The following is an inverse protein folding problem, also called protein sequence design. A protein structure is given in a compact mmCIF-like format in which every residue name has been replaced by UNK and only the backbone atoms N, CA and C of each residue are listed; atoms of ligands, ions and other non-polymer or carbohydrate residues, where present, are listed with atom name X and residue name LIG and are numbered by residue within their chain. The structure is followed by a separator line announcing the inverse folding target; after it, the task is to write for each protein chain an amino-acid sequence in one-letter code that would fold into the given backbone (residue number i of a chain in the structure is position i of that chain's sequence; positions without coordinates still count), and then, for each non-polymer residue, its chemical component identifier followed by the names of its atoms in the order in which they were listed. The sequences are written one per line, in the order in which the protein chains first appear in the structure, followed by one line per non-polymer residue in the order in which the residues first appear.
data_IF_364501764063
#
_entry.id   IF_364501764063
#
_cell.length_a   1.000
_cell.length_b   1.000
_cell.length_c   1.000
_cell.angle_alpha   90.00
_cell.angle_beta   90.00
_cell.angle_gamma   90.00
#
_symmetry.space_group_name_H-M   'P 1'
#
loop_
_entity.id
_entity.type
_entity.pdbx_description
1 polymer ?
#
# COMPACT_ATOMS: atom_id res chain seq x y z
N UNK A 1 -8.03 17.59 10.21
CA UNK A 1 -7.45 17.80 8.83
C UNK A 1 -8.73 17.38 8.24
N UNK A 2 -9.50 18.48 7.00
CA UNK A 2 -10.37 18.09 5.90
C UNK A 2 -10.23 17.77 4.88
N UNK A 3 -10.10 16.59 3.86
CA UNK A 3 -9.33 16.71 2.89
C UNK A 3 -10.39 16.90 1.87
N UNK A 4 -10.02 18.18 0.97
CA UNK A 4 -10.99 19.14 0.10
C UNK A 4 -10.60 18.97 -1.21
N UNK A 5 -11.54 19.29 -2.20
CA UNK A 5 -10.71 18.92 -3.80
C UNK A 5 -9.47 19.85 -3.93
N UNK A 6 -9.73 21.20 -3.67
CA UNK A 6 -8.43 21.82 -3.09
C UNK A 6 -7.24 21.33 -2.59
N UNK A 7 -7.11 20.67 -1.93
CA UNK A 7 -6.33 19.52 -0.74
C UNK A 7 -5.34 19.31 -1.84
N UNK A 8 -4.01 19.45 -1.90
CA UNK A 8 -2.95 19.19 -2.48
C UNK A 8 -2.00 18.27 -1.76
N UNK A 9 -1.48 17.43 -2.29
CA UNK A 9 -0.34 16.18 -2.54
C UNK A 9 1.15 16.42 -2.47
N UNK A 10 1.58 17.17 -1.65
CA UNK A 10 2.95 18.02 -2.07
C UNK A 10 3.88 16.75 -1.69
N UNK A 11 5.04 16.98 -2.61
CA UNK A 11 5.91 15.74 -2.50
C UNK A 11 7.23 17.03 -2.85
N UNK A 12 8.07 16.11 -1.58
CA UNK A 12 9.32 17.33 -1.83
C UNK A 12 10.61 16.49 -2.40
N UNK A 13 10.59 15.29 -2.36
CA UNK A 13 11.29 14.43 -3.25
C UNK A 13 10.79 13.97 -4.76
N UNK A 14 11.44 13.63 -5.96
CA UNK A 14 11.06 13.24 -6.77
C UNK A 14 10.62 11.99 -6.94
N UNK A 15 11.35 11.12 -5.84
CA UNK A 15 11.41 9.78 -5.51
C UNK A 15 10.09 9.07 -4.98
N UNK A 16 9.49 10.26 -4.14
CA UNK A 16 8.33 9.70 -3.41
C UNK A 16 6.89 9.90 -4.26
N UNK A 17 7.28 10.07 -5.79
CA UNK A 17 6.06 10.11 -6.54
C UNK A 17 5.31 9.24 -6.47
N UNK A 18 5.73 7.89 -6.77
CA UNK A 18 4.69 6.03 -6.52
C UNK A 18 3.69 6.50 -5.24
N UNK A 19 4.33 6.90 -4.24
CA UNK A 19 3.52 6.86 -2.82
C UNK A 19 2.52 7.91 -2.95
N UNK A 20 2.67 9.05 -3.73
CA UNK A 20 1.87 10.12 -4.10
C UNK A 20 0.52 9.64 -5.15
N UNK A 21 1.09 8.99 -5.83
CA UNK A 21 0.42 8.66 -7.00
C UNK A 21 -0.96 7.35 -6.44
N UNK A 22 0.14 6.55 -5.37
CA UNK A 22 -0.68 5.41 -4.56
C UNK A 22 -2.14 6.36 -4.02
N UNK A 23 -1.10 7.24 -3.18
CA UNK A 23 -2.51 7.66 -2.34
C UNK A 23 -3.78 8.55 -3.13
N UNK A 24 -3.29 8.87 -3.86
CA UNK A 24 -4.25 9.69 -5.05
C UNK A 24 -5.19 8.79 -5.67
N UNK A 25 -4.43 7.38 -6.06
CA UNK A 25 -5.69 6.82 -6.20
C UNK A 25 -6.28 6.22 -5.76
N UNK A 26 -6.05 5.77 -4.30
CA UNK A 26 -6.68 5.24 -3.39
C UNK A 26 -8.44 6.37 -3.14
N UNK A 27 -7.59 6.96 -2.84
CA UNK A 27 -8.62 8.51 -2.84
C UNK A 27 -9.99 8.67 -4.01
N UNK A 28 -9.21 8.42 -4.75
CA UNK A 28 -9.79 8.43 -6.33
C UNK A 28 -11.02 7.56 -6.31
N UNK A 29 -10.55 6.00 -5.66
CA UNK A 29 -10.89 5.02 -6.25
C UNK A 29 -12.17 4.99 -5.03
N UNK A 30 -12.09 5.06 -4.07
CA UNK A 30 -13.18 5.01 -2.86
C UNK A 30 -13.58 5.64 -2.34
N UNK A 31 -13.09 7.01 -2.92
CA UNK A 31 -14.03 8.72 -2.04
C UNK A 31 -14.15 9.25 -3.21
N UNK A 32 -13.99 8.97 -4.66
CA UNK A 32 -14.26 10.04 -5.71
C UNK A 32 -13.45 11.39 -5.55
N UNK A 33 -12.35 11.43 -5.26
CA UNK A 33 -11.53 12.40 -4.52
C UNK A 33 -10.26 12.62 -5.38
N UNK A 34 -10.30 13.30 -6.58
CA UNK A 34 -9.00 13.41 -6.87
C UNK A 34 -8.19 14.53 -6.90
N UNK A 35 -7.05 14.50 -6.18
CA UNK A 35 -6.14 15.64 -5.54
C UNK A 35 -4.90 15.77 -6.48
N UNK A 36 -4.64 17.09 -6.43
CA UNK A 36 -3.48 16.93 -7.30
C UNK A 36 -2.29 17.34 -6.77
N UNK A 37 -1.19 16.31 -7.43
CA UNK A 37 0.78 16.01 -6.84
C UNK A 37 0.95 17.32 -7.35
N UNK A 38 2.10 18.46 -6.51
CA UNK A 38 3.11 19.19 -6.76
C UNK A 38 4.05 18.99 -5.63
N UNK A 39 5.03 19.95 -6.43
CA UNK A 39 6.33 19.89 -5.76
C UNK A 39 6.14 21.19 -5.01
N UNK A 40 5.08 21.75 -4.74
CA UNK A 40 5.21 22.98 -4.24
C UNK A 40 3.52 22.98 -3.48
N UNK A 41 3.17 23.33 -2.38
CA UNK A 41 2.27 23.36 -1.52
C UNK A 41 1.26 24.79 -1.69
N UNK A 42 0.53 24.98 -1.17
CA UNK A 42 -1.17 26.13 -1.39
C UNK A 42 -0.54 26.44 -0.01
N UNK A 43 -1.08 27.68 0.38
CA UNK A 43 -0.55 28.28 1.92
C UNK A 43 -1.39 27.14 2.78
N UNK A 44 -1.76 26.74 2.67
CA UNK A 44 -3.29 26.26 3.39
C UNK A 44 -3.70 24.67 2.81
N UNK A 45 -3.68 23.79 3.70
CA UNK A 45 -4.60 22.48 3.46
C UNK A 45 -3.79 21.44 2.73
N UNK A 46 -2.41 20.80 3.26
CA UNK A 46 -1.82 19.76 2.08
C UNK A 46 -1.72 18.88 2.56
N UNK A 47 -1.30 17.37 1.86
CA UNK A 47 -0.47 16.51 2.11
C UNK A 47 0.82 16.32 2.04
N UNK A 48 1.51 16.39 3.03
CA UNK A 48 3.15 16.43 2.51
C UNK A 48 4.02 15.59 2.67
N UNK A 49 4.52 15.08 1.66
CA UNK A 49 5.26 13.48 1.69
C UNK A 49 6.58 14.09 1.74
N UNK A 50 7.83 13.74 2.72
CA UNK A 50 8.93 14.32 2.98
C UNK A 50 9.69 13.16 3.13
N UNK A 51 10.88 13.04 2.95
CA UNK A 51 12.49 12.50 3.49
C UNK A 51 13.10 13.21 4.67
N UNK A 52 12.86 12.67 5.80
CA UNK A 52 14.55 13.15 6.79
C UNK A 52 14.62 12.20 7.67
N UNK A 53 16.00 12.17 7.24
CA UNK A 53 16.72 11.13 8.32
C UNK A 53 16.70 11.20 9.32
N UNK A 54 15.95 10.32 10.27
CA UNK A 54 15.79 10.07 11.96
C UNK A 54 16.46 8.78 11.95
N UNK A 55 17.48 9.18 12.98
CA UNK A 55 18.40 7.97 13.66
C UNK A 55 17.79 6.63 13.81
N UNK A 56 16.54 6.55 14.31
CA UNK A 56 15.65 5.79 15.22
C UNK A 56 14.61 4.96 14.18
N UNK A 57 14.26 5.70 12.97
CA UNK A 57 13.05 4.82 12.35
C UNK A 57 13.71 4.30 11.30
N UNK A 58 14.71 3.92 11.29
CA UNK A 58 15.10 2.53 10.37
C UNK A 58 14.67 3.05 8.76
N UNK A 59 14.57 2.07 7.42
CA UNK A 59 13.88 2.26 6.23
C UNK A 59 12.53 2.37 6.41
N UNK A 60 12.27 1.67 7.44
CA UNK A 60 10.64 1.32 7.01
C UNK A 60 9.69 2.28 8.06
N UNK A 61 10.63 3.07 8.97
CA UNK A 61 9.60 4.28 10.39
C UNK A 61 9.30 5.10 9.43
N UNK A 62 8.67 5.52 10.30
CA UNK A 62 7.84 7.02 9.72
C UNK A 62 6.78 7.64 10.86
N UNK A 63 6.97 9.28 10.79
CA UNK A 63 6.07 9.84 11.62
C UNK A 63 5.17 10.54 10.90
N UNK A 64 4.07 10.16 11.39
CA UNK A 64 2.81 10.98 10.77
C UNK A 64 2.07 12.02 11.56
N UNK A 65 1.97 12.93 11.53
CA UNK A 65 1.71 14.56 11.97
C UNK A 65 0.47 15.12 11.30
N UNK A 66 -0.79 15.34 12.20
CA UNK A 66 -1.85 15.95 11.37
C UNK A 66 -2.42 16.93 12.23
N UNK A 67 -2.89 17.86 11.63
CA UNK A 67 -3.61 19.04 12.16
C UNK A 67 -4.25 19.78 11.26
N UNK A 68 -5.38 20.21 12.04
CA UNK A 68 -6.39 21.01 11.17
C UNK A 68 -5.98 21.26 9.45
N UNK A 69 -4.66 21.82 9.48
CA UNK A 69 -3.95 22.93 8.20
C UNK A 69 -3.30 22.00 7.32
N UNK A 70 -2.67 21.20 8.27
CA UNK A 70 -1.77 19.72 7.29
C UNK A 70 -1.41 18.44 7.79
N UNK A 71 -1.55 18.05 6.79
CA UNK A 71 -0.72 16.26 7.26
C UNK A 71 0.45 16.29 6.45
N UNK A 72 1.49 15.50 7.46
CA UNK A 72 2.80 15.43 6.99
C UNK A 72 3.36 14.21 7.45
N UNK A 73 3.53 13.10 6.64
CA UNK A 73 4.30 12.01 6.42
C UNK A 73 5.78 12.18 6.28
N UNK A 74 6.60 11.96 7.26
CA UNK A 74 8.22 11.79 7.38
C UNK A 74 8.52 10.75 7.48
N UNK A 75 10.18 10.31 6.72
CA UNK A 75 10.36 9.26 6.97
C UNK A 75 11.72 8.91 6.16
N UNK A 76 12.76 8.13 6.29
CA UNK A 76 14.27 7.88 5.81
C UNK A 76 13.93 7.56 4.47
N UNK A 77 12.95 6.73 3.92
CA UNK A 77 13.05 6.23 2.66
C UNK A 77 11.55 6.03 2.45
N UNK A 78 11.63 5.74 1.15
CA UNK A 78 9.89 5.43 0.26
C UNK A 78 8.98 4.50 0.88
N UNK A 79 9.57 3.60 1.75
CA UNK A 79 9.39 2.03 1.74
C UNK A 79 8.43 3.20 3.75
N UNK A 80 8.99 3.79 4.63
CA UNK A 80 8.16 4.50 5.33
C UNK A 80 7.05 5.37 5.02
N UNK A 81 7.49 6.05 4.18
CA UNK A 81 6.57 7.13 3.42
C UNK A 81 4.99 6.17 2.83
N UNK A 82 5.48 4.82 2.59
CA UNK A 82 4.19 4.30 1.93
C UNK A 82 3.53 3.71 3.17
N UNK A 83 4.36 3.16 4.08
CA UNK A 83 3.55 2.90 5.52
C UNK A 83 2.69 3.63 6.22
N UNK A 84 3.06 4.80 6.11
CA UNK A 84 2.70 5.91 7.17
C UNK A 84 1.59 6.74 6.41
N UNK A 85 1.49 6.34 4.72
CA UNK A 85 0.14 6.46 3.61
C UNK A 85 -0.80 4.95 4.29
N UNK A 86 -0.38 4.02 4.75
CA UNK A 86 -1.12 2.77 5.03
C UNK A 86 -1.84 3.63 6.69
N UNK A 87 -1.42 4.06 7.42
CA UNK A 87 -1.91 4.45 8.77
C UNK A 87 -2.48 5.50 8.73
N UNK A 88 -1.77 7.01 7.71
CA UNK A 88 -3.01 7.91 7.34
C UNK A 88 -4.21 7.51 6.19
N UNK A 89 -4.40 6.47 5.89
CA UNK A 89 -5.38 5.63 4.99
C UNK A 89 -6.97 4.90 5.84
N UNK A 90 -6.06 4.38 7.24
CA UNK A 90 -6.86 3.61 8.49
C UNK A 90 -7.80 4.83 9.13
N UNK A 91 -7.06 6.21 9.67
CA UNK A 91 -7.91 7.39 10.05
C UNK A 91 -9.07 7.85 9.13
N UNK A 92 -8.96 7.66 7.86
CA UNK A 92 -9.97 7.90 6.71
C UNK A 92 -11.69 7.23 7.05
N UNK A 93 -12.49 7.93 7.58
CA UNK A 93 -13.81 7.69 7.98
C UNK A 93 -14.38 6.29 6.82
N UNK A 94 -14.98 5.25 6.96
CA UNK A 94 -14.94 4.46 6.72
C UNK A 94 -16.05 4.38 5.75
N UNK A 95 -17.26 5.46 6.14
CA UNK A 95 -18.65 5.59 5.35
C UNK A 95 -18.24 7.14 4.32
N UNK A 96 -18.22 6.41 2.78
CA UNK A 96 -18.33 7.47 1.81
C UNK A 96 -19.11 8.80 2.02
N UNK A 97 -18.19 9.91 2.76
CA UNK A 97 -19.57 10.92 2.69
C UNK A 97 -18.68 12.15 2.07
N UNK A 98 -19.13 13.19 1.58
CA UNK A 98 -18.72 14.37 0.86
C UNK A 98 -17.71 14.90 1.99
N UNK A 99 -17.19 14.73 3.13
CA UNK A 99 -16.35 15.33 3.85
C UNK A 99 -15.72 14.17 4.76
N UNK A 100 -14.36 14.41 4.18
CA UNK A 100 -13.43 13.32 4.92
C UNK A 100 -12.67 14.39 5.66
N UNK A 101 -12.96 13.54 6.58
CA UNK A 101 -12.35 14.35 8.37
C UNK A 101 -11.49 13.46 8.73
N UNK A 102 -10.01 13.82 9.15
CA UNK A 102 -9.30 13.10 9.66
C UNK A 102 -8.60 13.53 11.28
N UNK A 103 -9.02 13.14 12.02
CA UNK A 103 -8.61 13.79 13.54
C UNK A 103 -7.14 14.28 13.38
N UNK A 104 -7.39 15.50 14.31
CA UNK A 104 -5.67 15.63 14.83
C UNK A 104 -4.87 14.55 15.43
N UNK A 105 -3.63 14.30 15.37
CA UNK A 105 -2.71 13.73 16.42
C UNK A 105 -1.57 12.92 15.60
N UNK A 106 -0.20 12.78 16.32
CA UNK A 106 0.75 12.44 15.94
C UNK A 106 1.04 11.20 16.25
N UNK A 107 1.54 10.00 15.59
CA UNK A 107 2.14 8.74 15.41
C UNK A 107 3.67 8.68 14.78
N UNK A 108 4.26 7.83 15.85
CA UNK A 108 5.79 7.58 15.90
C UNK A 108 5.69 6.11 15.37
N UNK A 109 5.98 5.27 14.30
CA UNK A 109 5.73 4.16 14.37
C UNK A 109 7.00 3.72 13.49
N UNK A 110 7.23 2.21 13.79
CA UNK A 110 8.44 1.47 12.97
C UNK A 110 7.98 0.11 13.24
N UNK A 111 8.72 -0.82 12.84
CA UNK A 111 8.33 -2.23 12.90
C UNK A 111 9.38 -2.25 13.49
N UNK A 112 8.91 -3.73 14.62
CA UNK A 112 9.78 -4.34 15.25
C UNK A 112 10.90 -5.65 14.90
N UNK A 113 10.19 -6.03 13.64
CA UNK A 113 10.91 -7.19 12.59
C UNK A 113 10.67 -6.69 11.32
N UNK A 114 12.04 -6.96 10.57
CA UNK A 114 12.00 -6.28 9.25
C UNK A 114 11.67 -7.37 8.36
N UNK A 115 11.28 -8.68 8.86
CA UNK A 115 10.17 -9.56 7.79
C UNK A 115 9.19 -9.69 8.34
N UNK A 116 8.02 -9.12 7.44
CA UNK A 116 6.81 -9.50 8.01
C UNK A 116 6.17 -10.81 6.58
N UNK A 117 6.16 -11.39 6.73
CA UNK A 117 5.52 -12.51 6.03
C UNK A 117 4.09 -13.07 6.01
N UNK A 118 3.72 -13.37 4.62
CA UNK A 118 2.48 -13.85 4.67
C UNK A 118 2.49 -14.91 3.04
N UNK A 119 2.73 -16.50 3.32
CA UNK A 119 2.60 -17.49 2.30
C UNK A 119 1.05 -17.76 1.87
N UNK A 120 0.96 -17.99 0.53
CA UNK A 120 -0.56 -18.02 -0.04
C UNK A 120 0.05 -19.63 -0.89
N UNK A 121 -0.86 -20.33 -0.82
CA UNK A 121 -0.89 -21.77 -1.51
C UNK A 121 -2.05 -21.65 -2.69
N UNK A 122 -1.48 -21.00 -3.56
CA UNK A 122 -2.59 -21.62 -5.13
C UNK A 122 -2.11 -23.23 -6.10
N UNK A 123 -1.53 -23.36 -5.67
CA UNK A 123 -0.65 -25.49 -6.21
C UNK A 123 -2.35 -26.34 -6.14
N UNK A 124 -3.00 -26.04 -4.25
CA UNK A 124 -3.91 -26.86 -3.78
C UNK A 124 -5.36 -26.27 -4.58
N UNK A 125 -5.52 -24.83 -4.21
CA UNK A 125 -6.55 -24.29 -5.40
C UNK A 125 -6.15 -22.80 -6.02
N UNK A 126 -6.10 -22.84 -6.91
CA UNK A 126 -6.09 -21.68 -8.45
C UNK A 126 -7.27 -20.59 -7.81
N UNK A 127 -6.11 -19.28 -7.78
CA UNK A 127 -6.95 -18.48 -7.46
C UNK A 127 -6.70 -17.56 -9.17
N UNK A 128 -7.50 -16.16 -9.27
CA UNK A 128 -7.18 -15.74 -10.27
C UNK A 128 -6.13 -14.44 -9.80
N UNK A 129 -6.02 -14.09 -11.10
CA UNK A 129 -4.51 -12.88 -10.71
C UNK A 129 -5.37 -11.35 -9.89
N UNK A 130 -6.59 -11.67 -10.03
CA UNK A 130 -7.54 -10.38 -9.66
C UNK A 130 -7.16 -10.32 -8.27
N UNK A 131 -8.04 -12.09 -7.21
CA UNK A 131 -7.94 -11.63 -5.80
C UNK A 131 -6.09 -11.82 -6.02
N UNK A 132 -5.31 -12.42 -6.20
CA UNK A 132 -3.92 -12.61 -5.67
C UNK A 132 -3.65 -11.44 -5.27
N UNK A 133 -4.13 -9.89 -6.42
CA UNK A 133 -3.74 -8.52 -6.41
C UNK A 133 -4.39 -8.17 -4.94
N UNK A 134 -5.71 -8.48 -5.24
CA UNK A 134 -6.33 -7.79 -4.19
C UNK A 134 -5.95 -8.48 -2.55
N UNK A 135 -5.21 -9.71 -2.51
CA UNK A 135 -4.64 -9.98 -1.17
C UNK A 135 -3.56 -9.42 -1.16
N UNK A 136 -2.21 -9.11 -1.94
CA UNK A 136 -1.57 -8.33 -1.88
C UNK A 136 -1.73 -7.22 -0.84
N UNK A 137 -2.98 -6.02 -1.65
CA UNK A 137 -3.16 -4.69 -1.46
C UNK A 137 -3.68 -4.92 0.27
N UNK A 138 -4.48 -5.73 0.66
CA UNK A 138 -5.15 -5.83 2.31
C UNK A 138 -3.76 -6.31 3.35
N UNK A 139 -2.22 -7.01 2.20
CA UNK A 139 -1.46 -7.30 3.02
C UNK A 139 -0.26 -6.07 3.80
N UNK A 140 -0.57 -5.14 2.33
CA UNK A 140 0.10 -3.83 2.01
C UNK A 140 -0.64 -2.86 3.04
N UNK A 141 -1.61 -2.92 3.18
CA UNK A 141 -2.53 -2.20 4.21
C UNK A 141 -2.15 -2.94 5.92
N UNK A 142 -1.88 -3.95 6.18
CA UNK A 142 -1.48 -4.38 7.18
C UNK A 142 0.45 -4.37 7.14
N UNK A 143 0.97 -3.31 6.57
CA UNK A 143 2.63 -3.44 6.53
C UNK A 143 3.20 -4.67 6.28
N UNK A 144 2.86 -5.76 5.78
CA UNK A 144 3.31 -7.05 5.23
C UNK A 144 4.23 -6.56 4.17
N UNK A 145 5.30 -7.14 4.08
CA UNK A 145 6.32 -6.47 3.27
C UNK A 145 6.86 -7.92 2.54
N UNK A 146 6.77 -9.13 2.89
CA UNK A 146 7.02 -9.98 2.00
C UNK A 146 5.62 -11.47 1.67
N UNK A 147 5.98 -11.18 0.30
CA UNK A 147 4.34 -11.74 0.29
C UNK A 147 5.36 -13.71 -0.67
N UNK A 148 5.22 -14.81 0.51
CA UNK A 148 5.69 -16.22 -0.32
C UNK A 148 4.48 -16.26 -1.03
N UNK A 149 4.63 -16.71 -2.74
CA UNK A 149 4.28 -17.56 -3.35
C UNK A 149 4.43 -18.43 -3.52
N UNK A 150 3.62 -19.61 -2.82
CA UNK A 150 3.90 -21.51 -3.40
C UNK A 150 2.54 -21.83 -4.76
N UNK A 151 3.74 -21.64 -5.64
CA UNK A 151 3.45 -21.89 -7.51
C UNK A 151 2.55 -23.57 -7.25
N UNK A 152 3.96 -24.30 -6.85
CA UNK A 152 3.78 -25.70 -7.35
C UNK A 152 4.03 -26.75 -6.05
N UNK A 153 3.00 -27.86 -6.49
CA UNK A 153 2.60 -28.94 -5.67
C UNK A 153 1.96 -29.80 -6.36
N UNK A 154 1.66 -31.14 -5.36
CA UNK A 154 1.19 -32.30 -5.96
C UNK A 154 -0.19 -32.35 -7.12
N UNK A 155 -0.85 -31.30 -6.91
CA UNK A 155 -1.80 -31.35 -7.26
C UNK A 155 -2.33 -30.16 -8.00
N UNK A 156 -0.67 -29.35 -8.86
CA UNK A 156 -0.86 -28.78 -10.03
C UNK A 156 0.56 -27.59 -9.62
N UNK A 157 0.69 -27.53 -11.04
CA UNK A 157 1.86 -25.95 -11.51
C UNK A 157 1.44 -25.09 -11.87
N UNK A 158 1.54 -23.34 -11.39
CA UNK A 158 0.82 -22.56 -11.61
C UNK A 158 1.59 -21.23 -12.17
N UNK A 159 3.19 -22.15 -12.83
CA UNK A 159 4.07 -20.30 -13.30
C UNK A 159 4.35 -21.40 -14.69
N UNK A 160 4.41 -20.15 -15.35
CA UNK A 160 4.77 -20.60 -16.83
C UNK A 160 6.59 -20.98 -17.10
N UNK A 161 7.03 -22.37 -17.33
CA UNK A 161 8.34 -22.05 -17.96
C UNK A 161 8.14 -22.81 -19.43
N UNK A 162 8.96 -21.86 -20.56
CA UNK A 162 8.63 -21.87 -21.85
C UNK A 162 9.38 -23.30 -22.25
N UNK A 163 10.40 -23.59 -21.64
CA UNK A 163 10.79 -25.21 -22.12
C UNK A 163 10.48 -25.98 -21.53
N UNK A 164 9.71 -25.91 -20.66
CA UNK A 164 8.86 -27.28 -20.56
C UNK A 164 7.40 -26.94 -20.40
N UNK A 165 6.47 -26.73 -21.42
CA UNK A 165 5.16 -26.51 -21.55
C UNK A 165 3.77 -27.44 -21.32
N UNK A 166 4.48 -28.37 -21.01
CA UNK A 166 3.71 -29.61 -20.47
C UNK A 166 3.27 -29.32 -18.80
N UNK A 167 3.90 -28.44 -18.10
CA UNK A 167 3.80 -28.31 -16.78
C UNK A 167 2.43 -27.25 -16.68
N UNK A 168 2.57 -26.47 -17.58
CA UNK A 168 1.53 -25.66 -17.48
C UNK A 168 -0.05 -26.20 -18.55
N UNK A 169 -0.14 -26.62 -19.59
CA UNK A 169 -0.61 -27.23 -20.52
C UNK A 169 -1.24 -28.86 -19.70
N UNK A 170 -0.71 -29.53 -19.23
CA UNK A 170 -1.24 -30.65 -18.14
C UNK A 170 -0.98 -30.37 -16.54
N UNK A 171 0.00 -30.49 -16.55
CA UNK A 171 0.37 -29.97 -14.95
C UNK A 171 -0.43 -28.83 -13.94
N UNK A 172 -1.13 -27.94 -15.08
CA UNK A 172 -1.61 -26.93 -14.09
C UNK A 172 -3.16 -27.40 -13.88
N UNK A 173 -3.38 -28.27 -14.44
CA UNK A 173 -4.95 -29.23 -14.31
C UNK A 173 -4.97 -30.57 -13.43
N UNK A 174 -6.07 -30.69 -12.99
CA UNK A 174 -6.24 -32.04 -11.84
C UNK A 174 -7.91 -32.57 -12.38
N UNK A 175 -8.04 -33.58 -12.19
CA UNK A 175 -9.75 -34.20 -12.74
C UNK A 175 -10.42 -34.27 -11.53
N UNK A 176 -10.83 -33.17 -10.35
CA UNK A 176 -11.18 -33.02 -9.71
C UNK A 176 -10.44 -32.74 -8.54
N UNK A 177 -11.44 -31.95 -7.56
CA UNK A 177 -10.50 -31.97 -6.14
C UNK A 177 -10.77 -33.26 -5.49
N UNK A 178 -9.77 -33.40 -4.83
CA UNK A 178 -9.40 -34.33 -3.69
C UNK A 178 -9.55 -33.50 -2.62
N UNK A 179 -10.65 -34.25 -2.17
CA UNK A 179 -11.19 -33.58 0.15
C UNK A 179 -10.41 -34.86 0.46
#
# INVERSE_FOLDING_TARGET
FTVRPTTTIVVRHASLLPQAQYLQQYLQRYYKRTLTISNTGNEANNIVLTINKVRTHGTEGYELAITPNKVVVTANAGAGIFYGIQSLIQLIPTAVTNNIIIPSLTVNDAPRFTYRGMHLDVSRHFYDVAFIKKYIDWLALHKFNFFHWHLTDDQGWRIEIKKYPKLTTVGANRNGTIV
#
